data_IF_187163110969
#
_entry.id   IF_187163110969
#
_cell.length_a   1.000
_cell.length_b   1.000
_cell.length_c   1.000
_cell.angle_alpha   90.00
_cell.angle_beta   90.00
_cell.angle_gamma   90.00
#
_symmetry.space_group_name_H-M   'P 1'
#
loop_
_entity.id
_entity.type
_entity.pdbx_description
1 polymer ?
#
# COMPACT_ATOMS: atom_id res chain seq x y z
N UNK A 1 3.30 0.69 14.23
CA UNK A 1 4.10 1.77 13.96
C UNK A 1 4.91 0.82 12.38
N UNK A 2 4.59 1.23 11.25
CA UNK A 2 5.13 0.84 10.15
C UNK A 2 6.97 1.47 9.95
N UNK A 3 7.53 0.13 9.61
CA UNK A 3 9.01 1.07 9.12
C UNK A 3 8.97 1.01 7.76
N UNK A 4 9.43 2.61 7.65
CA UNK A 4 9.21 3.16 6.15
C UNK A 4 10.55 3.13 5.55
N UNK A 5 11.42 1.89 6.22
CA UNK A 5 12.53 1.65 5.22
C UNK A 5 12.09 0.08 4.48
N UNK A 6 10.92 -0.74 5.59
CA UNK A 6 10.26 -1.55 4.55
C UNK A 6 9.16 -1.24 3.72
N UNK A 7 8.55 -0.68 4.01
CA UNK A 7 6.92 -0.24 3.42
C UNK A 7 6.96 1.34 2.72
N UNK A 8 6.13 1.53 2.20
CA UNK A 8 5.62 2.57 1.37
C UNK A 8 4.13 2.81 1.92
N UNK A 9 3.63 4.06 1.92
CA UNK A 9 1.96 4.38 2.28
C UNK A 9 2.05 4.97 1.09
N UNK A 10 1.05 4.19 0.83
CA UNK A 10 0.49 4.13 -0.61
C UNK A 10 -1.60 4.65 -0.56
N UNK A 11 -2.09 5.26 -1.51
CA UNK A 11 -3.43 5.55 -1.83
C UNK A 11 -3.67 5.56 -3.35
N UNK A 12 -4.67 5.33 -3.53
CA UNK A 12 -5.56 5.49 -4.96
C UNK A 12 -5.00 7.18 -5.29
N UNK A 13 -4.93 7.10 -6.61
CA UNK A 13 -4.26 8.48 -7.30
C UNK A 13 -5.70 9.62 -7.13
N UNK A 14 -6.31 8.72 -7.53
CA UNK A 14 -7.94 9.59 -7.55
C UNK A 14 -8.53 10.02 -6.10
N UNK A 15 -8.69 9.04 -5.41
CA UNK A 15 -8.68 9.51 -4.16
C UNK A 15 -7.86 10.53 -3.53
N UNK A 16 -6.91 10.48 -3.55
CA UNK A 16 -6.07 11.66 -2.77
C UNK A 16 -6.25 13.21 -4.08
N UNK A 17 -6.56 12.87 -5.15
CA UNK A 17 -6.66 13.85 -5.84
C UNK A 17 -7.87 14.42 -5.84
N UNK A 18 -8.63 13.93 -5.32
CA UNK A 18 -10.42 14.56 -4.94
C UNK A 18 -10.10 15.05 -3.70
N UNK A 19 -9.06 14.49 -2.92
CA UNK A 19 -8.94 15.08 -1.34
C UNK A 19 -10.02 13.64 -0.60
N UNK A 20 -10.73 12.75 -0.82
CA UNK A 20 -11.73 11.79 -0.45
C UNK A 20 -10.67 10.56 -0.66
N UNK A 21 -9.62 10.42 0.21
CA UNK A 21 -8.93 9.04 0.87
C UNK A 21 -10.02 7.98 1.30
N UNK A 22 -11.16 7.95 0.55
CA UNK A 22 -11.74 6.79 0.02
C UNK A 22 -11.77 5.72 0.69
N UNK A 23 -11.35 4.99 -0.06
CA UNK A 23 -11.02 3.07 -0.07
C UNK A 23 -9.78 2.89 1.13
N UNK A 24 -9.46 3.70 1.73
CA UNK A 24 -8.08 3.58 2.41
C UNK A 24 -7.01 4.04 2.27
N UNK A 25 -5.74 3.63 3.11
CA UNK A 25 -4.52 4.14 3.15
C UNK A 25 -4.29 2.22 3.37
N UNK A 26 -2.67 1.99 1.97
CA UNK A 26 -2.63 0.63 2.43
C UNK A 26 -1.13 1.05 1.92
N UNK A 27 -0.32 -0.48 2.70
CA UNK A 27 1.08 -0.43 2.88
C UNK A 27 1.58 -1.56 1.61
N UNK A 28 2.82 -1.02 0.95
CA UNK A 28 3.55 -1.83 0.22
C UNK A 28 4.85 -1.86 0.74
N UNK A 29 5.37 -3.18 -0.05
CA UNK A 29 6.80 -3.54 0.63
C UNK A 29 7.55 -2.24 -0.34
N UNK A 30 8.89 -1.89 0.25
CA UNK A 30 9.36 -1.05 -0.64
C UNK A 30 10.28 -1.42 -1.66
N UNK A 31 10.80 -2.26 -1.78
CA UNK A 31 11.63 -3.72 -3.37
C UNK A 31 10.16 -3.65 -4.02
N UNK A 32 9.20 -4.13 -3.45
CA UNK A 32 7.92 -3.98 -4.67
C UNK A 32 8.05 -2.88 -5.51
N UNK A 33 7.65 -1.60 -4.39
CA UNK A 33 7.25 -0.34 -5.12
C UNK A 33 8.43 0.35 -5.91
N UNK A 34 9.45 0.13 -5.99
CA UNK A 34 10.62 0.93 -6.04
C UNK A 34 11.29 -0.48 -7.43
N UNK A 35 10.58 -0.99 -7.40
CA UNK A 35 11.11 -1.79 -9.18
C UNK A 35 10.29 -1.71 -10.03
N UNK A 36 11.05 -0.94 -10.70
CA UNK A 36 10.47 -0.63 -11.79
C UNK A 36 10.81 -1.06 -12.87
N UNK A 37 11.14 -2.80 -12.95
CA UNK A 37 10.60 -3.83 -14.41
C UNK A 37 9.46 -3.93 -14.55
N UNK A 38 9.38 -3.72 -15.63
CA UNK A 38 7.87 -3.70 -16.21
C UNK A 38 7.51 -5.35 -16.75
N UNK A 39 8.05 -6.31 -16.34
CA UNK A 39 8.07 -7.72 -16.52
C UNK A 39 6.05 -8.17 -16.21
N UNK A 40 5.59 -7.92 -17.18
CA UNK A 40 4.01 -8.60 -17.18
C UNK A 40 3.73 -9.46 -15.95
N UNK A 41 4.75 -10.50 -15.34
CA UNK A 41 3.83 -11.33 -14.49
C UNK A 41 4.63 -10.81 -13.06
N UNK A 42 4.73 -9.66 -12.89
CA UNK A 42 5.53 -9.00 -11.65
C UNK A 42 4.25 -8.36 -10.82
N UNK A 43 3.92 -9.24 -9.24
CA UNK A 43 3.07 -7.97 -8.43
C UNK A 43 2.99 -7.73 -7.84
N UNK A 44 2.04 -6.75 -7.13
CA UNK A 44 2.88 -6.13 -6.19
C UNK A 44 1.35 -6.15 -4.82
N UNK A 45 1.51 -6.61 -3.74
CA UNK A 45 0.82 -6.77 -2.76
C UNK A 45 0.38 -5.40 -1.97
N UNK A 46 -1.01 -4.84 -1.58
CA UNK A 46 -1.73 -3.94 -1.07
C UNK A 46 -1.84 -4.40 0.70
N UNK A 47 -1.12 -4.00 1.75
CA UNK A 47 -1.45 -4.44 2.72
C UNK A 47 -2.68 -3.79 3.48
N UNK A 48 -3.15 -4.31 3.88
CA UNK A 48 -4.29 -3.61 4.98
C UNK A 48 -4.12 -2.97 6.17
N UNK A 49 -4.33 -1.38 5.99
CA UNK A 49 -3.76 -0.55 7.47
C UNK A 49 -4.87 -0.49 8.07
N UNK A 50 -4.99 0.04 9.44
CA UNK A 50 -5.40 0.49 10.52
C UNK A 50 -4.80 2.53 10.36
N UNK A 51 -5.86 2.99 11.32
CA UNK A 51 -5.55 4.16 11.41
C UNK A 51 -6.51 4.18 12.59
N UNK A 52 -5.48 5.18 13.64
CA UNK A 52 -5.49 5.00 15.05
C UNK A 52 -4.74 6.06 15.51
N UNK A 53 -5.54 7.19 15.99
CA UNK A 53 -4.73 8.56 16.52
C UNK A 53 -3.67 9.11 15.59
N UNK A 54 -3.84 9.09 13.79
CA UNK A 54 -2.96 9.61 13.17
C UNK A 54 -1.93 8.85 13.14
N UNK A 55 -2.29 7.33 13.77
CA UNK A 55 -0.83 6.35 13.44
C UNK A 55 -1.15 4.95 12.13
N UNK A 56 -0.91 5.40 11.27
CA UNK A 56 -0.59 3.99 10.39
C UNK A 56 -0.16 2.98 10.93
N UNK A 57 -1.14 1.91 10.93
CA UNK A 57 -0.46 0.30 11.53
C UNK A 57 -0.81 -0.75 10.35
N UNK A 58 -0.18 -1.86 10.64
CA UNK A 58 -0.44 -3.01 9.19
C UNK A 58 -2.15 -3.56 10.47
N UNK A 59 -3.11 -3.96 9.70
CA UNK A 59 -3.74 -4.52 10.21
C UNK A 59 -3.53 -6.35 10.64
N UNK A 60 -3.90 -6.53 11.74
CA UNK A 60 -3.17 -7.46 12.30
C UNK A 60 -4.41 -8.42 12.32
N UNK A 61 -3.61 -10.11 11.60
CA UNK A 61 -4.90 -10.78 11.51
C UNK A 61 -5.03 -11.45 12.43
N UNK A 62 -6.04 -12.72 12.82
CA UNK A 62 -5.99 -12.89 14.78
C UNK A 62 -4.90 -13.73 15.08
N UNK A 63 -3.97 -14.25 14.27
CA UNK A 63 -2.50 -14.25 14.49
C UNK A 63 -1.27 -13.84 14.30
N UNK A 64 -1.20 -12.22 14.20
CA UNK A 64 -0.19 -11.17 14.04
C UNK A 64 0.10 -11.46 12.76
N UNK A 65 -0.27 -12.11 11.65
CA UNK A 65 -0.27 -11.76 10.14
C UNK A 65 -0.62 -10.42 9.31
N UNK A 66 0.24 -10.64 8.96
CA UNK A 66 -0.24 -9.15 7.75
C UNK A 66 -1.31 -9.78 6.79
N UNK A 67 -2.05 -8.65 6.38
CA UNK A 67 -3.36 -9.05 5.87
C UNK A 67 -3.22 -8.04 4.27
N UNK A 68 -2.81 -9.14 3.59
CA UNK A 68 -2.92 -9.25 1.73
C UNK A 68 -4.47 -8.39 1.27
N UNK A 69 -5.00 -6.97 1.18
CA UNK A 69 -5.78 -7.03 0.89
C UNK A 69 -6.45 -7.32 -0.78
N UNK A 70 -4.98 -6.96 -1.35
CA UNK A 70 -5.23 -7.28 -2.80
C UNK A 70 -3.87 -7.15 -3.65
N UNK A 71 -3.43 -8.20 -4.29
CA UNK A 71 -2.63 -8.53 -4.98
C UNK A 71 -2.95 -7.83 -6.45
N UNK A 72 -1.93 -7.43 -6.89
CA UNK A 72 -2.30 -6.06 -8.28
C UNK A 72 -1.07 -6.46 -9.60
N UNK A 73 -1.22 -6.56 -10.57
CA UNK A 73 0.07 -6.68 -11.52
C UNK A 73 0.93 -5.04 -11.33
N UNK A 74 2.53 -5.17 -11.23
CA UNK A 74 2.77 -4.17 -11.72
C UNK A 74 2.72 -2.78 -12.29
N UNK A 75 2.09 -3.09 -13.41
CA UNK A 75 1.13 -2.19 -14.47
C UNK A 75 0.28 -1.07 -13.61
N UNK A 76 -0.61 -1.59 -12.63
CA UNK A 76 -1.47 -1.03 -12.21
C UNK A 76 -0.48 0.23 -10.71
N UNK A 77 0.39 0.21 -10.62
CA UNK A 77 0.98 1.10 -9.88
C UNK A 77 1.10 2.44 -10.33
N UNK A 78 0.61 3.03 -11.59
CA UNK A 78 0.77 4.35 -12.08
C UNK A 78 -0.97 4.41 -11.26
N UNK A 79 -1.58 3.77 -11.01
CA UNK A 79 -3.04 4.17 -10.18
C UNK A 79 -2.90 4.41 -9.10
N UNK A 80 -1.79 4.33 -8.01
CA UNK A 80 -1.08 4.40 -6.74
C UNK A 80 -0.25 5.66 -6.91
N UNK A 81 -0.37 6.61 -5.72
CA UNK A 81 0.72 7.04 -5.21
C UNK A 81 1.11 6.97 -3.68
N UNK A 82 2.27 7.00 -3.59
CA UNK A 82 2.77 7.46 -2.35
C UNK A 82 2.81 8.59 -1.45
N UNK A 83 2.17 8.10 -0.36
CA UNK A 83 1.86 9.75 0.74
C UNK A 83 2.53 10.07 1.63
N UNK A 84 2.99 11.24 1.88
CA UNK A 84 3.89 11.66 2.97
C UNK A 84 3.05 12.34 4.17
#
# INVERSE_FOLDING_TARGET
>A
MFDEQEFVLVCRKNDYENGIIGDGLFLVSREEWEDTDDYSIKTFDLLLTAVENNVVKLYPAPNNAVVIFQTLPYSKKVDYIEVD
#
